data_IF_974979163394
#
_entry.id   IF_974979163394
#
_cell.length_a   1.000
_cell.length_b   1.000
_cell.length_c   1.000
_cell.angle_alpha   90.00
_cell.angle_beta   90.00
_cell.angle_gamma   90.00
#
_symmetry.space_group_name_H-M   'P 1'
#
loop_
_entity.id
_entity.type
_entity.pdbx_description
1 polymer ?
#
# COMPACT_ATOMS: atom_id res chain seq x y z
N UNK A 1 -4.90 -0.30 -5.77
CA UNK A 1 -5.74 0.13 -6.82
C UNK A 1 -5.91 1.57 -6.02
N UNK A 2 -6.23 3.19 -6.38
CA UNK A 2 -6.93 4.38 -5.96
C UNK A 2 -7.66 4.64 -5.53
N UNK A 3 -8.10 5.21 -4.50
CA UNK A 3 -9.08 5.40 -3.92
C UNK A 3 -9.85 6.78 -3.56
N UNK A 4 -10.39 7.83 -4.56
CA UNK A 4 -10.73 8.75 -4.27
C UNK A 4 -12.05 9.36 -3.75
N UNK A 5 -11.98 10.71 -3.21
CA UNK A 5 -13.41 10.67 -2.91
C UNK A 5 -13.78 12.33 -2.79
N UNK A 6 -15.33 12.89 -2.21
CA UNK A 6 -15.95 14.11 -2.91
C UNK A 6 -14.92 14.98 -2.56
N UNK A 7 -13.72 14.90 -0.89
CA UNK A 7 -12.98 15.55 -0.49
C UNK A 7 -11.80 16.48 -0.93
N UNK A 8 -11.58 15.88 -2.35
CA UNK A 8 -10.95 16.70 -3.25
C UNK A 8 -9.02 15.90 -2.86
N UNK A 9 -9.20 14.36 -2.67
CA UNK A 9 -8.13 13.45 -1.96
C UNK A 9 -8.52 12.04 -2.90
N UNK A 10 -7.11 11.76 -3.18
CA UNK A 10 -6.69 10.45 -3.32
C UNK A 10 -6.18 9.86 -2.47
N UNK A 11 -6.20 8.17 -2.28
CA UNK A 11 -5.93 7.60 -1.46
C UNK A 11 -4.99 6.37 -2.22
N UNK A 12 -3.76 5.87 -2.13
CA UNK A 12 -3.43 5.20 -2.64
C UNK A 12 -1.75 4.13 -2.06
N UNK A 13 -1.68 2.93 -2.01
CA UNK A 13 -0.46 2.27 -1.27
C UNK A 13 0.27 2.01 -2.18
N UNK A 14 1.67 1.90 -1.50
CA UNK A 14 2.97 1.71 -2.57
C UNK A 14 3.44 0.36 -1.80
N UNK A 15 4.42 -0.92 -2.64
CA UNK A 15 4.73 -2.17 -2.37
C UNK A 15 6.20 -1.70 -1.32
N UNK A 16 6.35 -0.34 -1.05
CA UNK A 16 7.71 0.00 0.13
C UNK A 16 6.25 0.22 1.39
N UNK A 17 5.07 0.09 1.46
CA UNK A 17 3.91 0.15 2.62
C UNK A 17 3.78 1.80 3.10
N UNK A 18 3.91 2.45 2.37
CA UNK A 18 3.36 3.68 2.62
C UNK A 18 1.66 3.75 2.17
N UNK A 19 1.27 4.18 2.59
CA UNK A 19 -0.34 4.74 2.63
C UNK A 19 -0.20 6.21 2.02
N UNK A 20 -0.21 6.54 1.21
CA UNK A 20 -0.26 7.96 0.58
C UNK A 20 -1.66 8.76 0.23
N UNK A 21 -1.85 10.36 0.31
CA UNK A 21 -3.12 10.88 0.50
C UNK A 21 -2.14 11.91 -0.35
N UNK A 22 -2.95 12.10 -2.08
CA UNK A 22 -2.72 13.45 -2.79
C UNK A 22 -4.07 13.69 -3.14
N UNK A 23 -3.59 15.74 -3.25
CA UNK A 23 -4.48 16.49 -3.70
C UNK A 23 -5.02 15.88 -5.11
N UNK A 24 -6.26 15.72 -5.22
CA UNK A 24 -7.21 15.16 -6.46
C UNK A 24 -6.75 15.98 -7.66
N UNK A 25 -6.49 16.98 -7.71
CA UNK A 25 -6.16 18.11 -9.11
C UNK A 25 -4.47 18.41 -9.51
N UNK A 26 -3.82 18.40 -8.81
CA UNK A 26 -2.45 18.52 -8.47
C UNK A 26 -1.08 17.22 -8.13
N UNK A 27 -1.59 16.48 -7.56
CA UNK A 27 -0.87 15.39 -7.45
C UNK A 27 -0.03 15.34 -6.66
N UNK A 28 -0.28 16.56 -5.21
CA UNK A 28 0.81 17.25 -4.45
C UNK A 28 0.58 15.95 -3.20
N UNK A 29 1.41 15.21 -2.65
CA UNK A 29 0.94 14.56 -1.37
C UNK A 29 0.74 15.49 -0.18
N UNK A 30 0.23 14.68 0.73
CA UNK A 30 -0.72 15.72 1.49
C UNK A 30 -0.53 14.65 3.21
N UNK A 31 -0.38 13.91 2.33
CA UNK A 31 -0.45 12.49 3.98
C UNK A 31 0.50 11.84 3.76
N UNK A 32 0.99 10.67 4.40
CA UNK A 32 2.03 9.78 4.06
C UNK A 32 2.24 9.08 5.48
N UNK A 33 1.91 7.68 5.49
CA UNK A 33 2.10 6.90 6.48
C UNK A 33 2.64 5.19 6.17
N UNK A 34 3.88 5.30 7.17
CA UNK A 34 4.69 3.84 6.79
C UNK A 34 3.84 2.47 7.64
N UNK A 35 2.82 2.20 6.66
CA UNK A 35 2.18 0.34 7.69
C UNK A 35 3.32 -0.41 7.52
N UNK A 36 3.21 -1.51 8.45
CA UNK A 36 4.35 -2.67 8.61
C UNK A 36 4.61 -3.36 7.33
N UNK A 37 3.82 -3.22 6.20
CA UNK A 37 4.41 -3.92 4.92
C UNK A 37 3.90 -3.65 3.69
N UNK A 38 4.13 -3.92 2.72
CA UNK A 38 3.93 -3.28 1.19
C UNK A 38 2.44 -3.42 0.61
N UNK A 39 1.59 -2.40 0.13
CA UNK A 39 0.53 -2.37 -0.27
C UNK A 39 -0.13 -2.98 -1.19
N UNK A 40 -0.50 -4.48 -1.43
CA UNK A 40 -0.71 -4.79 -3.06
C UNK A 40 -2.27 -4.57 -2.79
N UNK A 41 -2.98 -4.39 -2.36
CA UNK A 41 -4.61 -4.25 -2.09
C UNK A 41 -5.32 -2.63 -1.74
N UNK A 42 -6.31 -2.80 -2.49
CA UNK A 42 -7.15 -1.51 -2.68
C UNK A 42 -7.33 -1.06 -1.09
N UNK A 43 -7.43 0.70 -0.95
CA UNK A 43 -7.59 1.63 0.15
C UNK A 43 -9.37 1.38 0.02
N UNK A 44 -9.73 1.27 0.65
CA UNK A 44 -11.27 1.72 1.28
C UNK A 44 -11.53 3.04 2.15
N UNK A 45 -13.14 2.83 2.45
CA UNK A 45 -13.70 3.63 3.09
C UNK A 45 -15.11 4.08 3.59
N UNK A 46 -15.32 4.02 4.69
CA UNK A 46 -16.28 4.02 5.46
C UNK A 46 -17.21 4.81 6.48
N UNK A 47 -18.11 5.33 7.01
CA UNK A 47 -18.32 5.54 7.89
C UNK A 47 -18.97 4.84 9.16
N UNK A 48 -18.28 5.18 10.50
CA UNK A 48 -19.25 4.41 12.00
C UNK A 48 -19.41 5.54 12.62
N UNK A 49 -20.64 5.83 13.29
CA UNK A 49 -20.54 6.64 14.07
C UNK A 49 -20.83 8.11 13.68
N UNK A 50 -21.07 8.48 13.02
CA UNK A 50 -20.95 10.04 12.24
C UNK A 50 -19.48 10.22 11.91
N UNK A 51 -18.51 9.08 11.78
CA UNK A 51 -17.26 9.71 11.59
C UNK A 51 -16.87 8.44 10.48
N UNK A 52 -15.48 9.44 9.19
CA UNK A 52 -15.43 8.27 8.54
C UNK A 52 -13.94 8.00 8.56
N UNK A 53 -13.98 6.92 8.10
CA UNK A 53 -12.77 5.92 8.59
C UNK A 53 -12.18 5.41 6.72
N UNK A 54 -10.60 5.84 6.81
CA UNK A 54 -9.90 5.05 6.30
C UNK A 54 -9.13 3.58 6.18
N UNK A 55 -9.06 3.12 5.68
CA UNK A 55 -8.72 1.51 5.73
C UNK A 55 -7.80 0.68 4.11
N UNK A 56 -6.92 0.08 5.33
CA UNK A 56 -5.80 -0.71 4.03
C UNK A 56 -5.21 -1.77 4.79
N UNK A 57 -5.22 -2.97 3.81
CA UNK A 57 -4.63 -3.96 3.98
C UNK A 57 -2.92 -4.08 3.74
N UNK A 58 -1.97 -4.24 4.34
CA UNK A 58 -0.77 -4.32 4.12
C UNK A 58 0.10 -5.70 4.51
N UNK A 59 1.03 -6.26 3.55
CA UNK A 59 1.36 -7.79 3.28
C UNK A 59 1.60 -7.66 1.52
N UNK A 60 2.95 -7.35 1.42
CA UNK A 60 4.03 -7.53 0.39
C UNK A 60 3.58 -8.80 -0.53
N UNK A 61 3.51 -9.19 -1.57
CA UNK A 61 3.06 -10.13 -2.59
C UNK A 61 2.70 -10.05 -3.86
N UNK A 62 1.58 -11.07 -4.68
CA UNK A 62 1.08 -10.92 -6.24
C UNK A 62 2.85 -10.88 -6.79
N UNK A 63 2.34 -10.71 -7.99
CA UNK A 63 3.82 -10.63 -8.54
C UNK A 63 4.99 -9.52 -8.29
N UNK A 64 4.46 -8.25 -8.33
CA UNK A 64 5.56 -7.77 -7.78
C UNK A 64 6.68 -7.96 -6.21
N UNK A 65 5.76 -8.70 -5.50
CA UNK A 65 6.28 -9.34 -4.32
C UNK A 65 6.61 -10.80 -4.09
N UNK A 66 6.74 -11.65 -5.44
CA UNK A 66 6.93 -12.85 -5.57
C UNK A 66 8.32 -13.77 -5.41
N UNK A 67 9.32 -12.85 -5.36
CA UNK A 67 10.69 -12.73 -4.67
C UNK A 67 10.81 -13.19 -3.14
N UNK A 68 9.70 -12.15 -2.48
CA UNK A 68 9.85 -11.84 -1.13
C UNK A 68 8.39 -13.25 -0.75
N UNK A 69 7.46 -13.54 -1.18
CA UNK A 69 6.46 -14.38 -0.75
C UNK A 69 6.46 -15.47 -0.94
N UNK A 70 7.09 -16.02 -2.40
CA UNK A 70 7.61 -17.38 -2.16
C UNK A 70 9.47 -17.74 -2.21
N UNK A 71 9.95 -16.64 -1.74
CA UNK A 71 11.30 -17.06 -1.05
C UNK A 71 12.68 -17.17 -2.27
N UNK A 72 11.86 -16.64 -2.98
CA UNK A 72 12.60 -17.32 -4.75
C UNK A 72 14.07 -15.94 -5.13
N UNK A 73 15.23 -16.58 -5.11
CA UNK A 73 15.98 -15.70 -5.04
C UNK A 73 17.08 -15.44 -6.38
N UNK A 74 16.46 -16.83 -7.95
CA UNK A 74 16.83 -16.85 -8.70
C UNK A 74 16.31 -15.47 -9.18
N UNK A 75 16.75 -14.62 -10.05
CA UNK A 75 16.73 -12.92 -10.55
C UNK A 75 16.18 -13.94 -11.66
N UNK A 76 15.92 -14.87 -12.29
CA UNK A 76 14.87 -14.83 -13.90
C UNK A 76 13.90 -15.96 -13.49
N UNK A 77 13.48 -16.40 -11.83
CA UNK A 77 12.42 -17.31 -11.74
C UNK A 77 11.48 -15.74 -11.50
N UNK A 78 10.42 -16.31 -11.04
CA UNK A 78 8.89 -15.75 -11.03
C UNK A 78 8.32 -14.96 -12.36
N UNK A 79 9.06 -15.12 -13.51
CA UNK A 79 9.11 -15.14 -15.09
C UNK A 79 9.77 -13.71 -15.16
N UNK A 80 10.76 -13.33 -14.18
CA UNK A 80 11.61 -12.46 -14.08
C UNK A 80 11.55 -11.17 -13.17
N UNK A 81 10.25 -11.46 -12.63
CA UNK A 81 9.65 -10.23 -11.38
C UNK A 81 10.55 -10.47 -9.89
N UNK A 82 11.28 -11.55 -9.47
CA UNK A 82 11.84 -11.09 -9.22
C UNK A 82 13.52 -10.73 -9.22
N UNK A 83 14.17 -10.66 -10.06
CA UNK A 83 15.06 -9.65 -10.51
C UNK A 83 14.38 -8.64 -10.75
N UNK A 84 13.50 -8.34 -11.60
CA UNK A 84 12.61 -6.49 -11.34
C UNK A 84 12.54 -6.44 -10.29
N UNK A 85 12.12 -7.02 -9.22
CA UNK A 85 11.79 -6.19 -7.93
C UNK A 85 13.24 -6.22 -6.80
N UNK A 86 13.93 -7.12 -7.36
CA UNK A 86 15.49 -7.27 -6.18
C UNK A 86 15.60 -6.49 -5.24
N UNK A 87 15.22 -5.06 -5.05
CA UNK A 87 15.79 -4.06 -4.16
C UNK A 87 14.30 -3.76 -3.34
N UNK A 88 13.11 -4.25 -3.62
CA UNK A 88 11.91 -4.30 -2.77
C UNK A 88 12.36 -4.80 -1.17
N UNK A 89 13.13 -5.89 -0.98
CA UNK A 89 13.23 -6.67 0.49
C UNK A 89 13.82 -5.31 1.12
N UNK A 90 14.59 -4.86 0.82
CA UNK A 90 15.47 -3.29 1.53
C UNK A 90 14.34 -2.68 2.16
N UNK A 91 13.09 -2.25 1.60
CA UNK A 91 12.38 -1.82 1.76
C UNK A 91 11.08 -2.09 3.08
N UNK A 92 10.59 -3.68 2.90
CA UNK A 92 9.54 -4.12 3.32
C UNK A 92 9.74 -5.69 3.38
N UNK A 93 8.62 -6.29 4.25
CA UNK A 93 9.26 -7.42 4.32
C UNK A 93 7.56 -8.13 4.87
N UNK A 94 7.05 -9.44 4.32
CA UNK A 94 5.71 -9.90 4.53
C UNK A 94 5.33 -9.43 5.39
N UNK A 95 3.62 -9.76 5.30
CA UNK A 95 2.85 -9.19 6.53
C UNK A 95 1.49 -9.27 6.39
N UNK A 96 0.71 -9.00 6.92
CA UNK A 96 -1.19 -9.57 6.97
C UNK A 96 -1.75 -8.64 8.22
N UNK A 97 -1.96 -7.27 8.20
CA UNK A 97 -2.32 -6.36 8.94
C UNK A 97 -3.04 -5.21 8.26
N UNK A 98 -4.29 -5.14 8.77
CA UNK A 98 -5.73 -3.76 8.40
C UNK A 98 -4.89 -2.97 9.40
N UNK A 99 -4.68 -2.07 8.49
CA UNK A 99 -4.76 -0.61 9.97
C UNK A 99 -5.94 0.35 9.06
N UNK A 100 -6.40 0.92 10.04
CA UNK A 100 -7.69 1.78 9.85
C UNK A 100 -6.93 3.33 10.62
N UNK A 101 -8.13 4.29 9.66
CA UNK A 101 -7.80 5.56 10.18
C UNK A 101 -8.28 6.55 10.03
N UNK A 102 -8.56 7.63 11.03
CA UNK A 102 -9.67 8.35 10.80
C UNK A 102 -8.94 9.67 11.43
N UNK A 103 -9.38 10.83 11.17
CA UNK A 103 -9.25 12.46 11.96
C UNK A 103 -8.85 12.07 13.26
N UNK A 104 -8.20 13.25 14.19
CA UNK A 104 -8.38 13.70 15.46
C UNK A 104 -9.70 13.71 16.09
N UNK A 105 -9.60 13.65 17.73
CA UNK A 105 -10.67 14.36 18.03
C UNK A 105 -11.02 15.63 17.85
#
# INVERSE_FOLDING_TARGET
>A
GALATAGNVVFYGTLEGYLKAVDAQTGKELYRFKTPSGIIGNVMTYEHGGRQYVAVLSGVGGWAGIGLAAGLTDPHAGLGAVGGYAALNNYTQLGGQLTVFKLGE
#
